data_IF_250159407617
#
_entry.id   IF_250159407617
#
_cell.length_a   1.000
_cell.length_b   1.000
_cell.length_c   1.000
_cell.angle_alpha   90.00
_cell.angle_beta   90.00
_cell.angle_gamma   90.00
#
_symmetry.space_group_name_H-M   'P 1'
#
loop_
_entity.id
_entity.type
_entity.pdbx_description
1 polymer ?
#
# COMPACT_ATOMS: atom_id res chain seq x y z
N UNK A 1 -1.73 2.78 33.15
CA UNK A 1 -1.41 4.07 34.28
C UNK A 1 -1.64 3.84 35.95
N UNK A 2 -2.92 3.44 36.02
CA UNK A 2 -2.95 3.05 37.61
C UNK A 2 -2.01 2.51 38.46
N UNK A 3 -1.83 1.19 37.32
CA UNK A 3 -0.89 -0.16 37.93
C UNK A 3 0.13 -0.52 37.53
N UNK A 4 0.54 0.47 36.11
CA UNK A 4 1.90 0.69 35.59
C UNK A 4 2.39 -0.73 34.86
N UNK A 5 1.21 -1.61 34.63
CA UNK A 5 1.06 -2.55 34.41
C UNK A 5 0.78 -2.72 32.88
N UNK A 6 0.87 -3.33 31.60
CA UNK A 6 0.37 -3.70 30.59
C UNK A 6 -0.90 -4.39 30.51
N UNK A 7 -1.80 -4.21 29.74
CA UNK A 7 -3.68 -4.16 29.99
C UNK A 7 -3.54 -5.18 29.21
N UNK A 8 -4.03 -6.25 29.72
CA UNK A 8 -4.60 -7.60 28.50
C UNK A 8 -6.10 -8.16 28.38
N UNK A 9 -6.83 -7.17 29.18
CA UNK A 9 -7.71 -7.86 28.60
C UNK A 9 -8.70 -7.26 27.27
N UNK A 10 -7.94 -6.73 26.48
CA UNK A 10 -8.61 -5.83 25.54
C UNK A 10 -7.50 -6.02 24.57
N UNK A 11 -6.59 -7.12 23.97
CA UNK A 11 -5.69 -7.19 23.03
C UNK A 11 -5.87 -6.43 21.85
N UNK A 12 -7.51 -6.01 21.14
CA UNK A 12 -7.28 -5.03 19.72
C UNK A 12 -8.93 -4.53 20.32
N UNK A 13 -8.07 -3.10 20.21
CA UNK A 13 -9.44 -2.17 19.69
C UNK A 13 -9.55 -1.46 18.33
N UNK A 14 -10.79 -1.60 17.93
CA UNK A 14 -10.63 -1.05 16.71
C UNK A 14 -11.65 0.68 17.12
N UNK A 15 -11.26 1.60 16.21
CA UNK A 15 -12.15 2.71 16.40
C UNK A 15 -12.38 3.46 15.30
N UNK A 16 -13.65 3.80 14.89
CA UNK A 16 -13.60 4.66 13.92
C UNK A 16 -13.91 6.84 14.71
N UNK A 17 -13.96 7.72 14.09
CA UNK A 17 -14.47 8.60 14.21
C UNK A 17 -14.45 9.91 13.47
N UNK A 18 -14.31 10.97 13.58
CA UNK A 18 -14.65 11.85 12.13
C UNK A 18 -12.91 12.18 11.86
N UNK A 19 -12.12 12.30 12.29
CA UNK A 19 -10.71 12.35 12.18
C UNK A 19 -9.61 11.33 12.85
N UNK A 20 -8.34 10.98 12.49
CA UNK A 20 -7.40 9.88 12.78
C UNK A 20 -7.42 10.13 14.03
N UNK A 21 -6.99 11.40 14.85
CA UNK A 21 -6.60 11.72 15.74
C UNK A 21 -7.41 11.68 16.91
N UNK A 22 -8.66 11.45 16.74
CA UNK A 22 -9.71 10.72 17.89
C UNK A 22 -9.85 9.80 17.95
N UNK A 23 -9.66 8.98 16.69
CA UNK A 23 -9.92 7.37 16.59
C UNK A 23 -8.36 7.28 17.26
N UNK A 24 -6.95 7.26 17.30
CA UNK A 24 -5.83 6.71 17.59
C UNK A 24 -5.79 7.03 19.35
N UNK A 25 -6.54 8.32 20.04
CA UNK A 25 -6.89 8.47 21.09
C UNK A 25 -7.77 7.41 22.08
N UNK A 26 -9.03 7.17 21.19
CA UNK A 26 -9.61 6.74 21.74
C UNK A 26 -9.43 5.25 21.72
N UNK A 27 -8.76 4.87 20.68
CA UNK A 27 -8.28 3.00 20.72
C UNK A 27 -7.40 3.18 21.75
N UNK A 28 -6.33 3.89 21.95
CA UNK A 28 -5.11 4.05 22.96
C UNK A 28 -6.09 3.81 24.49
N UNK A 29 -7.48 4.19 24.23
CA UNK A 29 -7.81 4.23 26.00
C UNK A 29 -8.63 3.31 25.77
N UNK A 30 -9.30 2.68 24.82
CA UNK A 30 -9.93 1.51 24.99
C UNK A 30 -8.90 0.67 25.31
N UNK A 31 -7.51 0.43 24.78
CA UNK A 31 -6.94 -0.99 25.43
C UNK A 31 -6.47 -0.76 26.96
N UNK A 32 -6.90 0.23 27.36
CA UNK A 32 -6.90 0.38 28.90
C UNK A 32 -7.98 0.24 29.94
N UNK A 33 -9.14 0.73 29.42
CA UNK A 33 -10.72 0.45 30.14
C UNK A 33 -11.36 -0.95 30.15
N UNK A 34 -12.02 -0.94 30.97
CA UNK A 34 -12.60 -2.46 30.42
C UNK A 34 -13.46 -1.97 29.57
N UNK A 35 -13.89 -3.42 28.53
CA UNK A 35 -14.58 -3.68 27.46
C UNK A 35 -15.90 -2.66 27.37
N UNK A 36 -16.86 -2.51 28.50
CA UNK A 36 -17.98 -1.95 28.65
C UNK A 36 -17.60 -0.91 29.38
N UNK A 37 -16.23 0.18 29.70
CA UNK A 37 -16.32 1.14 29.56
C UNK A 37 -15.47 1.92 28.46
N UNK A 38 -15.32 1.10 27.87
CA UNK A 38 -14.40 1.64 26.95
C UNK A 38 -15.59 1.89 25.58
N UNK A 39 -16.94 0.86 25.59
CA UNK A 39 -17.79 1.39 24.58
C UNK A 39 -18.61 2.44 25.19
N UNK A 40 -19.08 2.25 26.52
CA UNK A 40 -19.82 3.53 26.89
C UNK A 40 -18.79 5.15 26.54
N UNK A 41 -17.38 4.89 26.42
CA UNK A 41 -17.09 6.12 26.43
C UNK A 41 -17.21 6.79 24.95
N UNK A 42 -16.75 5.61 24.05
CA UNK A 42 -16.85 5.45 22.38
C UNK A 42 -18.14 6.52 22.27
N UNK A 43 -19.45 5.70 22.87
CA UNK A 43 -20.53 6.39 22.45
C UNK A 43 -20.98 7.55 22.87
N UNK A 44 -20.04 7.98 24.08
CA UNK A 44 -20.36 9.74 24.56
C UNK A 44 -19.60 10.48 23.21
N UNK A 45 -18.99 10.31 22.39
CA UNK A 45 -18.54 10.87 21.40
C UNK A 45 -18.81 11.07 19.92
N UNK A 46 -19.86 12.02 19.42
CA UNK A 46 -20.48 12.34 18.35
C UNK A 46 -19.77 11.83 16.98
N UNK A 47 -20.14 10.62 16.42
CA UNK A 47 -19.59 10.20 15.35
C UNK A 47 -18.46 9.53 15.15
N UNK A 48 -17.84 8.93 16.84
CA UNK A 48 -17.65 8.02 16.98
C UNK A 48 -17.96 6.36 17.14
N UNK A 49 -17.39 5.14 16.46
CA UNK A 49 -18.28 4.27 16.73
C UNK A 49 -16.53 3.13 17.09
N UNK A 50 -16.83 2.07 17.78
CA UNK A 50 -15.94 0.68 18.10
C UNK A 50 -15.96 -0.48 18.17
N UNK A 51 -15.08 -1.29 17.87
CA UNK A 51 -15.25 -3.07 18.20
C UNK A 51 -13.79 -3.23 19.09
N UNK A 52 -14.00 -3.48 19.93
CA UNK A 52 -13.05 -4.52 20.45
C UNK A 52 -13.14 -5.98 20.55
N UNK A 53 -11.95 -6.77 21.09
CA UNK A 53 -11.70 -8.15 20.75
C UNK A 53 -10.86 -8.14 22.19
N UNK A 54 -11.99 -9.43 23.02
CA UNK A 54 -10.87 -9.20 24.75
C UNK A 54 -10.13 -10.60 24.18
N UNK A 55 -9.71 -10.65 25.09
CA UNK A 55 -8.55 -11.63 25.23
C UNK A 55 -8.98 -13.37 25.42
N UNK A 56 -10.21 -13.23 26.00
CA UNK A 56 -11.55 -14.42 25.95
C UNK A 56 -12.18 -14.60 24.71
N UNK A 57 -11.72 -13.74 23.62
CA UNK A 57 -12.23 -13.63 21.79
C UNK A 57 -13.96 -13.54 22.01
N UNK A 58 -13.92 -12.74 23.17
CA UNK A 58 -15.37 -12.07 22.79
C UNK A 58 -15.67 -10.95 22.68
N UNK A 59 -16.52 -10.35 21.71
CA UNK A 59 -16.24 -9.26 20.66
C UNK A 59 -17.30 -8.60 21.45
N UNK A 60 -16.97 -6.60 21.97
CA UNK A 60 -18.10 -5.90 22.47
C UNK A 60 -17.58 -5.00 21.25
N UNK A 61 -18.90 -4.59 20.45
CA UNK A 61 -18.72 -3.41 19.56
C UNK A 61 -20.42 -2.21 20.02
N UNK A 62 -19.58 -0.78 19.77
CA UNK A 62 -20.91 0.02 20.30
C UNK A 62 -21.81 0.11 18.85
N UNK A 63 -23.09 0.71 19.41
CA UNK A 63 -24.47 0.90 18.68
C UNK A 63 -24.10 1.14 16.81
N UNK A 64 -23.00 2.15 17.11
CA UNK A 64 -22.60 2.78 15.67
C UNK A 64 -21.54 1.78 14.82
N UNK A 65 -21.19 0.85 15.27
CA UNK A 65 -20.39 0.01 15.08
C UNK A 65 -21.18 -0.78 13.65
N UNK A 66 -20.71 -0.65 12.33
CA UNK A 66 -20.69 -1.27 11.32
C UNK A 66 -20.77 -2.99 11.26
N UNK A 67 -22.08 -3.44 11.63
CA UNK A 67 -22.07 -5.30 12.29
C UNK A 67 -21.70 -5.52 10.58
N UNK A 68 -20.48 -6.36 10.30
CA UNK A 68 -19.72 -7.11 9.00
C UNK A 68 -20.62 -8.43 9.89
N UNK A 69 -21.73 -8.42 9.06
CA UNK A 69 -21.70 -10.30 9.03
C UNK A 69 -20.61 -11.07 9.42
N UNK A 70 -20.99 -12.07 10.55
CA UNK A 70 -19.51 -13.21 11.06
C UNK A 70 -18.87 -13.61 10.06
N UNK A 71 -17.68 -13.33 9.57
CA UNK A 71 -16.81 -14.36 8.74
C UNK A 71 -15.99 -15.02 9.73
N UNK A 72 -16.27 -16.35 9.44
CA UNK A 72 -15.55 -17.34 10.25
C UNK A 72 -14.03 -17.50 10.39
N UNK A 73 -14.08 -17.72 11.72
CA UNK A 73 -12.61 -18.28 12.81
C UNK A 73 -11.47 -17.96 12.12
N UNK A 74 -10.84 -17.02 13.06
CA UNK A 74 -9.38 -16.70 12.54
C UNK A 74 -8.53 -17.57 12.52
N UNK A 75 -8.32 -17.71 10.97
CA UNK A 75 -7.20 -18.49 10.92
C UNK A 75 -5.87 -17.37 9.79
N UNK A 76 -4.97 -17.69 10.35
CA UNK A 76 -3.33 -16.72 10.06
C UNK A 76 -3.62 -15.32 9.04
N UNK A 77 -3.31 -14.32 9.44
CA UNK A 77 -3.08 -13.27 8.51
C UNK A 77 -2.68 -13.03 7.40
N UNK A 78 -4.23 -12.82 6.48
CA UNK A 78 -4.39 -12.69 5.17
C UNK A 78 -4.11 -10.75 4.98
N UNK A 79 -3.86 -9.77 4.19
CA UNK A 79 -3.77 -8.78 4.61
C UNK A 79 -5.31 -7.85 3.64
N UNK A 80 -5.88 -7.31 4.50
CA UNK A 80 -7.41 -7.05 3.96
C UNK A 80 -7.61 -6.84 2.27
N UNK A 81 -8.08 -7.71 2.65
CA UNK A 81 -8.82 -7.70 1.04
C UNK A 81 -10.44 -6.98 1.33
N UNK A 82 -10.11 -5.51 1.02
CA UNK A 82 -11.45 -4.85 1.03
C UNK A 82 -12.33 -5.38 -0.29
N UNK A 83 -13.27 -5.64 -0.62
CA UNK A 83 -13.87 -6.30 -1.35
C UNK A 83 -14.01 -5.63 -2.72
N UNK A 84 -12.70 -6.08 -3.14
CA UNK A 84 -12.43 -5.73 -4.89
C UNK A 84 -13.24 -6.34 -5.76
N UNK A 85 -14.17 -5.10 -6.27
CA UNK A 85 -14.86 -5.77 -7.73
C UNK A 85 -13.77 -6.26 -8.30
N UNK A 86 -14.46 -7.92 -9.06
CA UNK A 86 -13.29 -8.91 -9.76
C UNK A 86 -12.81 -7.97 -10.72
N UNK A 87 -11.66 -7.58 -10.44
CA UNK A 87 -10.86 -7.24 -11.87
C UNK A 87 -10.47 -7.97 -12.64
N UNK A 88 -10.54 -7.41 -13.84
CA UNK A 88 -10.74 -8.48 -15.03
C UNK A 88 -8.56 -8.36 -15.26
N UNK A 89 -7.46 -7.80 -14.72
CA UNK A 89 -6.36 -7.68 -14.53
C UNK A 89 -6.30 -7.63 -13.41
N UNK A 90 -4.59 -8.89 -13.40
CA UNK A 90 -4.27 -8.97 -11.91
C UNK A 90 -2.77 -9.49 -12.54
N UNK A 91 -1.91 -8.12 -12.07
CA UNK A 91 -0.75 -8.10 -12.26
C UNK A 91 0.48 -7.91 -11.13
N UNK A 92 1.36 -8.91 -11.22
CA UNK A 92 2.16 -9.36 -10.08
C UNK A 92 3.64 -8.53 -10.22
N UNK A 93 4.04 -7.86 -9.38
CA UNK A 93 5.26 -7.89 -9.95
C UNK A 93 6.51 -8.13 -8.63
N UNK A 94 7.33 -8.84 -8.78
CA UNK A 94 8.65 -8.84 -7.69
C UNK A 94 9.60 -8.65 -8.23
N UNK A 95 10.46 -7.84 -6.88
CA UNK A 95 11.63 -7.23 -7.28
C UNK A 95 12.86 -7.35 -6.47
N UNK A 96 14.11 -7.43 -6.23
CA UNK A 96 14.78 -7.56 -5.27
C UNK A 96 15.47 -6.16 -5.52
N UNK A 97 15.51 -5.35 -3.94
CA UNK A 97 16.70 -4.47 -3.87
C UNK A 97 18.26 -5.28 -3.45
N UNK A 98 19.09 -4.91 -4.40
CA UNK A 98 20.61 -5.28 -4.54
C UNK A 98 21.03 -4.61 -2.80
N UNK A 99 21.70 -6.03 -2.20
CA UNK A 99 22.97 -5.42 -1.45
C UNK A 99 24.03 -4.92 -2.01
N UNK A 100 24.19 -3.84 -1.04
CA UNK A 100 25.42 -2.94 -1.28
C UNK A 100 26.57 -3.48 -1.45
N UNK A 101 27.29 -3.22 -2.33
CA UNK A 101 28.74 -4.53 -2.80
C UNK A 101 29.70 -3.24 -2.51
N UNK A 102 29.73 -2.56 -1.02
CA UNK A 102 30.95 -1.93 -0.59
C UNK A 102 30.96 -1.69 0.58
N UNK A 103 32.15 -1.18 1.02
CA UNK A 103 32.49 -0.91 2.68
C UNK A 103 32.05 0.06 3.31
N UNK A 104 31.70 1.29 2.33
CA UNK A 104 31.08 2.29 3.46
C UNK A 104 29.87 2.29 3.53
N UNK A 105 29.25 3.42 4.15
CA UNK A 105 28.31 3.60 5.46
C UNK A 105 27.30 3.45 4.12
N UNK A 106 26.25 2.17 4.36
CA UNK A 106 25.13 1.74 3.31
C UNK A 106 23.97 2.75 3.39
N UNK A 107 23.63 3.08 2.53
CA UNK A 107 22.41 4.11 2.24
C UNK A 107 21.00 3.39 1.21
N UNK A 108 20.04 3.15 2.30
CA UNK A 108 19.22 2.53 1.23
C UNK A 108 18.26 3.26 0.06
N UNK A 109 18.18 2.75 -1.16
CA UNK A 109 17.78 3.72 -1.91
C UNK A 109 15.95 4.00 -1.99
N UNK A 110 15.91 4.98 -2.53
CA UNK A 110 14.72 4.99 -3.01
C UNK A 110 14.09 4.25 -4.12
N UNK A 111 12.47 3.93 -3.95
CA UNK A 111 12.37 3.24 -5.22
C UNK A 111 11.20 3.50 -5.68
N UNK A 112 10.91 3.82 -7.10
CA UNK A 112 9.54 4.25 -7.22
C UNK A 112 9.19 2.81 -7.99
N UNK A 113 7.66 2.35 -8.17
CA UNK A 113 7.40 1.68 -9.26
C UNK A 113 5.98 2.02 -9.74
N UNK A 114 5.60 2.63 -11.08
CA UNK A 114 4.66 3.01 -11.48
C UNK A 114 4.34 2.32 -13.16
N UNK A 115 3.42 2.89 -13.52
CA UNK A 115 2.28 2.68 -14.68
C UNK A 115 2.33 3.43 -15.61
N UNK A 116 2.38 3.79 -16.69
CA UNK A 116 2.51 4.82 -18.02
C UNK A 116 1.46 4.12 -18.92
N UNK A 117 0.66 5.11 -19.50
CA UNK A 117 -0.24 4.20 -20.88
C UNK A 117 0.81 4.92 -21.94
N UNK A 118 0.05 4.14 -23.09
CA UNK A 118 0.83 4.65 -24.57
C UNK A 118 1.38 5.91 -24.87
N UNK A 119 0.93 6.98 -24.01
CA UNK A 119 1.33 8.41 -24.78
C UNK A 119 2.21 9.29 -23.45
N UNK A 120 2.68 8.01 -22.54
CA UNK A 120 3.31 8.07 -21.06
C UNK A 120 2.79 8.70 -20.24
N UNK A 121 1.73 9.05 -19.77
CA UNK A 121 0.82 9.99 -19.05
C UNK A 121 0.73 8.80 -17.98
N UNK A 122 1.62 9.34 -16.43
CA UNK A 122 1.72 8.25 -15.35
C UNK A 122 -0.05 7.81 -14.93
N UNK A 123 -0.38 6.76 -15.14
CA UNK A 123 -2.00 5.86 -14.70
C UNK A 123 -1.84 5.79 -13.25
N UNK A 124 -0.89 4.93 -12.89
CA UNK A 124 -0.93 4.56 -11.48
C UNK A 124 0.52 4.63 -10.82
N UNK A 125 0.67 5.30 -9.49
CA UNK A 125 2.20 4.56 -8.76
C UNK A 125 1.69 3.20 -7.99
N UNK A 126 2.50 2.40 -8.31
CA UNK A 126 2.22 1.20 -7.35
C UNK A 126 2.73 1.25 -6.12
N UNK A 127 3.89 1.73 -5.90
CA UNK A 127 4.65 1.82 -4.58
C UNK A 127 5.84 2.47 -4.64
N UNK A 128 5.95 3.16 -3.35
CA UNK A 128 6.90 4.81 -3.10
C UNK A 128 7.52 4.49 -1.80
N UNK A 129 8.91 4.26 -2.11
CA UNK A 129 9.41 3.73 -1.10
C UNK A 129 10.52 5.42 -0.76
N UNK A 130 10.32 5.89 0.25
CA UNK A 130 11.39 7.27 0.22
C UNK A 130 11.30 7.33 1.52
N UNK A 131 12.34 8.71 1.84
CA UNK A 131 12.17 9.13 3.52
C UNK A 131 11.54 10.15 3.32
N UNK A 132 10.25 10.08 4.54
CA UNK A 132 9.72 11.47 4.49
C UNK A 132 10.25 12.32 5.60
N UNK A 133 11.07 11.72 6.52
CA UNK A 133 10.63 12.45 7.86
C UNK A 133 12.50 12.92 8.22
N UNK A 134 13.10 14.06 7.55
CA UNK A 134 13.83 14.64 7.58
C UNK A 134 15.24 13.88 6.61
N UNK A 135 16.01 14.89 5.64
CA UNK A 135 15.61 16.35 5.87
C UNK A 135 14.23 16.78 4.95
N UNK A 136 13.27 15.60 4.97
CA UNK A 136 12.09 16.35 4.13
C UNK A 136 12.30 15.37 2.75
N UNK A 137 11.20 15.72 1.85
CA UNK A 137 11.05 14.77 0.73
C UNK A 137 12.10 15.92 -0.23
N UNK A 138 12.96 16.30 0.00
CA UNK A 138 13.91 17.03 -1.23
C UNK A 138 14.22 15.45 -2.11
N UNK A 139 14.15 14.28 -1.61
CA UNK A 139 15.14 13.48 -2.22
C UNK A 139 14.07 12.87 -3.33
N UNK A 140 12.95 13.42 -3.63
CA UNK A 140 11.80 12.11 -4.36
C UNK A 140 12.53 12.91 -6.13
N UNK A 141 13.26 14.08 -5.90
CA UNK A 141 13.98 14.69 -7.08
C UNK A 141 14.53 13.60 -7.46
N UNK A 142 15.35 12.61 -6.73
CA UNK A 142 16.75 12.04 -7.23
C UNK A 142 15.82 10.71 -8.03
N UNK A 143 14.87 10.16 -7.63
CA UNK A 143 13.99 9.60 -9.02
C UNK A 143 13.32 10.57 -9.87
N UNK A 144 14.49 10.79 -10.53
CA UNK A 144 14.40 12.02 -11.72
C UNK A 144 13.01 11.47 -12.58
N UNK A 145 13.14 10.28 -13.38
CA UNK A 145 11.40 9.93 -13.98
C UNK A 145 10.30 10.22 -13.73
N UNK A 146 10.20 9.73 -12.29
CA UNK A 146 9.31 9.14 -11.50
C UNK A 146 8.40 11.10 -10.74
N UNK A 147 9.49 11.67 -10.66
CA UNK A 147 9.35 13.44 -10.11
C UNK A 147 8.64 13.43 -11.47
N UNK A 148 9.38 13.71 -12.40
CA UNK A 148 8.78 14.42 -13.66
C UNK A 148 7.55 13.88 -13.97
N UNK A 149 7.35 12.60 -13.91
CA UNK A 149 5.46 12.15 -14.07
C UNK A 149 4.86 12.64 -13.27
N UNK A 150 5.13 12.16 -12.26
CA UNK A 150 3.91 13.01 -11.09
C UNK A 150 3.87 14.39 -10.82
N UNK A 151 4.92 15.07 -11.42
CA UNK A 151 4.66 16.45 -11.80
C UNK A 151 3.77 16.97 -12.69
N UNK A 152 3.64 15.58 -14.18
CA UNK A 152 2.35 16.12 -15.20
C UNK A 152 0.99 15.51 -14.66
N UNK A 153 1.27 14.38 -13.77
CA UNK A 153 0.13 13.62 -12.86
C UNK A 153 -0.43 15.16 -12.61
N UNK A 154 0.02 15.60 -11.51
CA UNK A 154 -0.51 16.87 -11.35
C UNK A 154 -1.51 18.16 -11.27
N UNK A 155 -0.95 17.99 -13.01
CA UNK A 155 -2.01 18.98 -13.81
C UNK A 155 -3.18 18.50 -14.66
N UNK A 156 -3.57 17.17 -13.69
CA UNK A 156 -5.19 16.73 -14.40
C UNK A 156 -5.53 16.32 -13.06
N UNK A 157 -4.57 16.16 -12.03
CA UNK A 157 -5.16 15.39 -10.32
C UNK A 157 -4.72 16.05 -8.97
N UNK A 158 -4.99 16.53 -8.04
CA UNK A 158 -4.46 17.80 -7.14
C UNK A 158 -3.94 16.76 -6.21
N UNK A 159 -4.35 15.38 -6.76
CA UNK A 159 -3.79 14.24 -5.11
C UNK A 159 -2.08 13.72 -5.31
N UNK A 160 -1.90 13.92 -3.72
CA UNK A 160 -1.02 14.70 -3.23
C UNK A 160 -0.23 12.41 -3.22
N UNK A 161 0.28 12.21 -4.10
CA UNK A 161 0.87 11.41 -4.12
C UNK A 161 1.77 10.68 -2.72
N UNK A 162 2.94 11.67 -2.69
CA UNK A 162 3.56 11.51 -1.54
C UNK A 162 3.59 11.11 -0.20
N UNK A 163 2.29 12.12 0.38
CA UNK A 163 1.57 11.88 1.44
C UNK A 163 0.94 10.71 1.66
N UNK A 164 0.27 10.16 0.41
CA UNK A 164 -0.78 9.09 0.45
C UNK A 164 -0.23 7.51 0.58
N UNK A 165 1.29 7.46 -0.11
CA UNK A 165 1.24 6.37 -0.73
C UNK A 165 2.98 5.93 -0.51
N UNK A 166 3.34 6.74 -0.08
CA UNK A 166 4.69 7.19 0.37
C UNK A 166 5.05 5.73 1.58
N UNK A 167 6.28 5.20 1.25
CA UNK A 167 7.17 4.20 2.73
C UNK A 167 7.81 4.38 2.73
N UNK A 168 8.44 4.27 4.35
CA UNK A 168 10.07 4.52 4.35
C UNK A 168 10.74 3.67 3.61
N UNK A 169 12.03 4.32 3.35
CA UNK A 169 12.79 3.09 2.51
C UNK A 169 13.12 2.10 3.16
N UNK A 170 13.71 1.21 2.18
CA UNK A 170 13.31 -0.60 2.71
C UNK A 170 14.76 -1.11 2.69
N UNK A 171 15.18 -1.89 2.96
CA UNK A 171 16.36 -2.73 3.19
C UNK A 171 16.76 -3.88 1.79
N UNK A 172 18.21 -4.22 1.34
CA UNK A 172 17.74 -5.03 0.77
C UNK A 172 17.36 -6.15 1.15
N UNK A 173 16.56 -6.79 0.19
CA UNK A 173 15.85 -7.86 0.21
C UNK A 173 14.74 -8.25 -0.89
N UNK A 174 13.75 -8.91 -1.53
CA UNK A 174 12.44 -9.25 -2.18
C UNK A 174 11.11 -8.66 -1.84
N UNK A 175 10.90 -7.40 -3.01
CA UNK A 175 9.38 -7.20 -2.02
C UNK A 175 8.33 -7.56 -3.82
N UNK A 176 7.48 -7.25 -3.28
CA UNK A 176 6.21 -7.81 -4.47
C UNK A 176 4.88 -6.94 -4.49
N UNK A 177 4.37 -6.38 -5.79
CA UNK A 177 3.67 -5.22 -5.61
C UNK A 177 2.71 -5.87 -6.27
N UNK A 178 1.44 -5.87 -6.26
CA UNK A 178 0.12 -6.28 -6.85
C UNK A 178 -1.18 -5.40 -7.57
N UNK A 179 -1.30 -4.91 -8.84
CA UNK A 179 -1.99 -4.13 -9.51
C UNK A 179 -3.42 -4.53 -9.98
N UNK A 180 -3.95 -4.04 -9.94
CA UNK A 180 -5.41 -4.65 -10.56
C UNK A 180 -6.33 -4.09 -11.87
N UNK A 181 -5.35 -3.22 -12.11
CA UNK A 181 -5.58 -2.55 -13.64
C UNK A 181 -5.79 -1.43 -13.64
N UNK A 182 -6.46 -0.93 -11.83
CA UNK A 182 -7.21 0.85 -11.50
C UNK A 182 -6.03 1.62 -11.48
N UNK A 183 -6.29 3.19 -12.16
CA UNK A 183 -5.76 4.27 -11.92
C UNK A 183 -6.03 4.60 -10.38
N UNK A 184 -5.28 5.77 -10.46
CA UNK A 184 -5.34 6.64 -9.20
C UNK A 184 -6.26 6.80 -8.32
N UNK A 185 -7.10 6.95 -9.13
CA UNK A 185 -8.59 7.39 -8.78
C UNK A 185 -9.56 6.21 -8.52
N UNK A 186 -9.23 4.96 -8.81
CA UNK A 186 -9.73 3.51 -8.94
C UNK A 186 -10.55 3.08 -9.89
N UNK A 187 -10.35 3.95 -11.17
CA UNK A 187 -11.58 3.77 -12.28
C UNK A 187 -10.45 3.07 -13.07
N UNK A 188 -11.11 1.60 -13.87
CA UNK A 188 -10.60 0.75 -14.49
C UNK A 188 -9.90 1.35 -16.13
N UNK A 189 -8.89 0.87 -16.11
CA UNK A 189 -8.24 1.30 -17.07
C UNK A 189 -8.53 0.44 -18.32
N UNK A 190 -8.38 1.16 -19.74
CA UNK A 190 -8.86 0.66 -20.49
C UNK A 190 -7.48 -0.66 -21.40
N UNK A 191 -7.64 -1.28 -22.39
CA UNK A 191 -7.62 -2.22 -22.80
C UNK A 191 -6.11 -1.44 -23.89
N UNK A 192 -4.89 -1.69 -23.55
CA UNK A 192 -4.09 -1.13 -24.35
C UNK A 192 -2.38 -1.48 -24.24
N UNK A 193 -1.46 -0.84 -25.08
CA UNK A 193 -0.40 -0.65 -24.71
C UNK A 193 -0.27 0.41 -23.27
N UNK A 194 0.91 0.21 -22.16
CA UNK A 194 1.19 0.25 -20.95
C UNK A 194 3.04 -0.63 -21.10
N UNK A 195 3.48 0.92 -19.85
CA UNK A 195 4.71 0.65 -19.40
C UNK A 195 4.83 0.53 -18.11
N UNK A 196 5.42 -0.20 -17.51
CA UNK A 196 5.77 -0.55 -16.27
C UNK A 196 7.37 -0.06 -15.81
N UNK A 197 7.62 0.38 -15.23
CA UNK A 197 8.28 1.38 -15.06
C UNK A 197 9.29 1.02 -12.77
N UNK A 198 10.14 0.31 -12.82
CA UNK A 198 10.95 0.13 -11.64
C UNK A 198 12.27 0.81 -12.04
N UNK A 199 11.92 2.86 -11.06
CA UNK A 199 13.02 3.38 -10.73
C UNK A 199 13.85 3.45 -9.52
N UNK A 200 15.04 3.31 -9.22
CA UNK A 200 16.38 3.50 -7.99
C UNK A 200 16.84 4.37 -7.80
N UNK A 201 17.35 5.39 -6.93
CA UNK A 201 18.17 6.03 -6.82
C UNK A 201 18.82 5.83 -5.26
N UNK A 202 20.11 6.11 -5.22
CA UNK A 202 20.69 6.14 -3.75
C UNK A 202 21.45 7.18 -3.71
N UNK A 203 21.25 7.68 -2.47
CA UNK A 203 22.33 8.90 -2.17
C UNK A 203 23.52 8.21 -2.06
N UNK A 204 24.50 9.52 -3.09
CA UNK A 204 25.90 9.11 -3.59
C UNK A 204 25.88 7.01 -3.93
N UNK A 205 24.96 7.05 -4.59
CA UNK A 205 25.15 5.71 -5.25
C UNK A 205 24.95 5.85 -6.66
N UNK A 206 24.19 4.73 -6.99
CA UNK A 206 23.66 4.73 -8.53
C UNK A 206 22.33 4.93 -8.94
N UNK A 207 21.87 5.79 -10.32
CA UNK A 207 20.70 5.53 -10.40
C UNK A 207 20.15 4.65 -11.71
N UNK A 208 19.09 4.10 -11.49
CA UNK A 208 18.53 2.88 -11.94
C UNK A 208 17.40 3.22 -12.20
N UNK A 209 17.37 2.59 -13.93
CA UNK A 209 15.82 2.69 -14.42
C UNK A 209 15.35 1.44 -15.35
N UNK A 210 14.32 0.17 -14.65
CA UNK A 210 14.15 -0.76 -15.67
C UNK A 210 12.78 -0.23 -16.16
N UNK A 211 12.22 -0.38 -17.27
CA UNK A 211 10.96 -0.46 -17.86
C UNK A 211 10.49 -1.62 -18.67
N UNK A 212 9.37 -1.97 -19.01
CA UNK A 212 9.04 -3.02 -19.28
C UNK A 212 7.43 -3.05 -20.36
N UNK A 213 7.54 -2.67 -21.51
CA UNK A 213 6.20 -2.54 -22.04
C UNK A 213 5.33 -3.83 -21.94
N UNK A 214 4.09 -3.85 -21.82
CA UNK A 214 2.99 -4.73 -22.02
C UNK A 214 1.51 -4.37 -22.32
N UNK A 215 0.87 -5.25 -22.55
CA UNK A 215 -0.39 -5.29 -23.00
C UNK A 215 -1.96 -5.22 -22.19
N UNK A 216 -2.20 -4.52 -21.43
CA UNK A 216 -3.16 -4.57 -20.34
C UNK A 216 -4.74 -5.03 -21.50
N UNK A 217 -5.17 -6.31 -21.25
CA UNK A 217 -6.24 -6.88 -21.78
C UNK A 217 -5.52 -8.05 -23.07
N UNK A 218 -4.47 -7.69 -22.81
CA UNK A 218 -3.25 -9.53 -24.11
C UNK A 218 -3.70 -10.27 -23.36
N UNK A 219 -2.62 -10.89 -24.26
CA UNK A 219 -2.02 -12.83 -23.46
C UNK A 219 -1.54 -12.63 -21.68
N UNK A 220 -1.67 -13.74 -21.44
CA UNK A 220 -1.40 -13.99 -19.93
C UNK A 220 0.35 -14.46 -20.61
N UNK A 221 1.64 -13.63 -19.09
CA UNK A 221 3.00 -13.87 -19.42
C UNK A 221 3.04 -13.90 -18.23
N UNK A 222 4.66 -14.61 -18.26
CA UNK A 222 5.67 -14.42 -17.11
C UNK A 222 6.74 -14.14 -17.56
N UNK A 223 7.64 -12.99 -17.24
CA UNK A 223 8.52 -12.39 -17.49
C UNK A 223 9.69 -12.14 -16.62
N UNK A 224 10.70 -12.26 -16.70
CA UNK A 224 12.03 -11.97 -16.27
C UNK A 224 12.72 -10.84 -16.72
N UNK A 225 13.11 -10.01 -15.99
CA UNK A 225 13.83 -8.34 -16.39
C UNK A 225 15.13 -8.65 -16.09
N UNK A 226 15.94 -8.30 -16.70
CA UNK A 226 17.26 -8.01 -16.61
C UNK A 226 17.88 -7.15 -15.06
N UNK A 227 18.68 -7.69 -14.45
CA UNK A 227 18.83 -6.93 -13.20
C UNK A 227 20.12 -5.96 -13.14
N UNK A 228 20.01 -4.88 -12.02
CA UNK A 228 21.01 -3.86 -12.25
C UNK A 228 21.64 -3.55 -11.10
N UNK A 229 22.34 -2.56 -10.69
CA UNK A 229 23.24 -2.55 -9.63
C UNK A 229 22.16 -2.43 -8.22
N UNK A 230 21.48 -2.12 -8.64
CA UNK A 230 20.28 -1.59 -7.36
C UNK A 230 19.34 -2.26 -7.08
N UNK A 231 18.92 -3.12 -8.56
CA UNK A 231 17.76 -4.28 -8.06
C UNK A 231 18.36 -5.25 -9.04
N UNK A 232 18.79 -6.42 -8.45
CA UNK A 232 19.78 -7.39 -8.72
C UNK A 232 18.97 -8.65 -9.44
N UNK A 233 17.18 -8.35 -9.39
CA UNK A 233 16.35 -8.99 -10.01
C UNK A 233 14.96 -8.52 -9.97
N UNK A 234 14.54 -8.78 -11.09
CA UNK A 234 12.68 -7.82 -11.09
C UNK A 234 12.21 -9.15 -12.05
N UNK A 235 10.69 -9.31 -11.52
CA UNK A 235 9.75 -10.72 -12.65
C UNK A 235 8.39 -9.52 -12.41
N UNK A 236 7.86 -9.89 -13.70
CA UNK A 236 6.58 -9.46 -13.72
C UNK A 236 5.40 -10.54 -14.34
N UNK A 237 4.32 -10.41 -13.72
CA UNK A 237 3.18 -11.75 -14.21
C UNK A 237 2.17 -10.95 -14.55
N UNK A 238 1.38 -10.98 -15.56
CA UNK A 238 0.06 -10.58 -15.96
C UNK A 238 -0.29 -11.67 -16.20
N UNK A 239 -1.86 -11.48 -15.30
CA UNK A 239 -3.24 -12.52 -15.89
C UNK A 239 -4.07 -11.79 -16.28
N UNK A 240 -5.09 -11.68 -17.12
CA UNK A 240 -5.95 -11.35 -17.75
C UNK A 240 -7.27 -12.54 -17.61
N UNK A 241 -7.60 -12.34 -16.42
CA UNK A 241 -9.22 -12.95 -16.36
C UNK A 241 -10.00 -12.71 -17.03
N UNK A 242 -10.37 -13.41 -18.52
CA UNK A 242 -11.44 -13.31 -19.37
C UNK A 242 -12.49 -12.98 -18.56
N UNK A 243 -13.31 -12.49 -18.72
CA UNK A 243 -14.89 -12.48 -17.97
C UNK A 243 -15.37 -13.39 -18.91
N UNK A 244 -15.72 -14.14 -18.51
CA UNK A 244 -16.76 -15.80 -18.74
C UNK A 244 -17.68 -15.48 -19.77
N UNK A 245 -17.23 -15.13 -20.72
CA UNK A 245 -18.29 -15.00 -21.95
C UNK A 245 -19.69 -15.51 -21.52
N UNK A 246 -20.77 -14.69 -21.40
CA UNK A 246 -21.96 -15.16 -20.52
C UNK A 246 -22.59 -15.23 -21.92
N UNK A 247 -22.63 -16.95 -22.88
CA UNK A 247 -23.03 -17.25 -23.40
C UNK A 247 -24.71 -17.98 -22.61
N UNK A 248 -25.71 -17.40 -22.86
CA UNK A 248 -27.32 -17.55 -23.72
C UNK A 248 -27.49 -16.69 -23.94
#
# INVERSE_FOLDING_TARGET
>A
PRTARPSSDIPSASVLAADAETADVLATICSVLRPAESVRLVESVPGAACCLVTSGGAIFCSAGWPVQSPVAAIGDEKPAEQSAAKTPYDVQLEFEIAKAAGGGRYRRPYVAVWVEDADGFPVKTLSLFLMADNPGPRWHRDLRRWYSSDQVRQLVDDAKLIGTISKPTRNPGVYKVAWDGRDDKGDLLQKGKYTLYIEAAREHGTYQLMKHGFELGGADFNEQLKGNVEISAASIRYSGKQAASEQK
#
